data_IF_947830825094
#
_entry.id   IF_947830825094
#
_cell.length_a   1.000
_cell.length_b   1.000
_cell.length_c   1.000
_cell.angle_alpha   90.00
_cell.angle_beta   90.00
_cell.angle_gamma   90.00
#
_symmetry.space_group_name_H-M   'P 1'
#
loop_
_entity.id
_entity.type
_entity.pdbx_description
1 polymer ?
#
# COMPACT_ATOMS: atom_id res chain seq x y z
N UNK A 1 -12.22 2.08 3.42
CA UNK A 1 -12.63 0.95 4.52
C UNK A 1 -11.36 1.36 5.88
N UNK A 2 -11.89 0.72 6.57
CA UNK A 2 -11.04 1.21 8.01
C UNK A 2 -10.63 -0.35 8.52
N UNK A 3 -9.05 -0.37 7.83
CA UNK A 3 -8.04 -1.39 8.79
C UNK A 3 -7.70 -0.71 10.03
N UNK A 4 -8.26 -1.08 11.50
CA UNK A 4 -8.07 -0.74 12.71
C UNK A 4 -7.37 -2.05 12.88
N UNK A 5 -6.37 -1.83 12.92
CA UNK A 5 -5.26 -2.72 13.31
C UNK A 5 -5.37 -2.86 14.75
N UNK A 6 -6.41 -2.71 15.75
CA UNK A 6 -6.62 -2.47 17.38
C UNK A 6 -6.67 -3.61 18.44
N UNK A 7 -6.58 -4.68 17.79
CA UNK A 7 -6.80 -6.46 18.74
C UNK A 7 -6.94 -7.59 17.38
N UNK A 8 -5.88 -7.49 16.56
CA UNK A 8 -5.91 -8.65 15.25
C UNK A 8 -4.56 -9.66 15.46
N UNK A 9 -4.83 -10.88 15.81
CA UNK A 9 -3.73 -11.77 16.25
C UNK A 9 -2.89 -11.74 14.89
N UNK A 10 -2.73 -11.06 13.78
CA UNK A 10 -2.37 -10.88 12.89
C UNK A 10 -0.85 -10.49 12.85
N UNK A 11 0.22 -10.84 12.72
CA UNK A 11 1.74 -10.73 12.20
C UNK A 11 1.91 -9.25 11.42
N UNK A 12 2.55 -8.94 12.09
CA UNK A 12 2.75 -7.05 11.46
C UNK A 12 3.43 -6.86 9.91
N UNK A 13 3.90 -8.21 9.46
CA UNK A 13 4.52 -8.61 8.23
C UNK A 13 3.28 -8.89 6.95
N UNK A 14 1.89 -9.70 7.67
CA UNK A 14 0.87 -9.89 6.96
C UNK A 14 -0.07 -8.25 7.03
N UNK A 15 -0.11 -7.97 8.10
CA UNK A 15 -1.23 -6.70 8.46
C UNK A 15 0.02 -6.03 7.71
N UNK A 16 1.20 -5.22 6.99
CA UNK A 16 1.53 -4.34 6.15
C UNK A 16 1.27 -4.77 4.51
N UNK A 17 1.60 -6.66 4.31
CA UNK A 17 1.12 -6.47 3.00
C UNK A 17 0.22 -6.18 2.97
N UNK A 18 -1.67 -6.53 3.38
CA UNK A 18 -3.12 -6.17 3.07
C UNK A 18 -2.92 -4.46 2.41
N UNK A 19 -2.36 -3.62 4.14
CA UNK A 19 -2.68 -3.02 4.16
C UNK A 19 -1.90 -1.48 2.74
N UNK A 20 -0.66 -2.53 2.34
CA UNK A 20 -0.16 -2.33 1.07
C UNK A 20 -1.02 -2.28 -0.08
N UNK A 21 -1.23 -3.88 -0.09
CA UNK A 21 -1.82 -4.40 -1.47
C UNK A 21 -3.56 -3.01 -1.12
N UNK A 22 -4.48 -2.93 -0.51
CA UNK A 22 -5.20 -2.20 -0.31
C UNK A 22 -4.89 -0.83 -0.59
N UNK A 23 -4.13 -0.34 -0.55
CA UNK A 23 -3.78 0.91 -1.39
C UNK A 23 -3.36 0.74 -2.76
N UNK A 24 -2.01 0.27 -2.61
CA UNK A 24 -1.50 0.16 -4.23
C UNK A 24 -2.39 -0.52 -5.35
N UNK A 25 -3.04 -0.94 -5.42
CA UNK A 25 -3.70 -1.79 -6.50
C UNK A 25 -4.61 -0.95 -7.04
N UNK A 26 -4.17 -0.94 -8.50
CA UNK A 26 -4.63 -0.41 -9.47
C UNK A 26 -4.39 1.47 -8.99
N UNK A 27 -2.97 1.41 -8.87
CA UNK A 27 -1.91 2.69 -8.46
C UNK A 27 -2.59 3.49 -7.17
N UNK A 28 -3.91 2.68 -6.43
CA UNK A 28 -4.74 3.98 -5.32
C UNK A 28 -5.82 4.20 -6.56
N UNK A 29 -6.13 4.30 -7.63
CA UNK A 29 -7.10 4.61 -8.35
C UNK A 29 -8.34 3.52 -8.27
N UNK A 30 -8.85 3.54 -6.62
CA UNK A 30 -9.99 2.85 -6.73
C UNK A 30 -10.52 3.72 -5.42
N UNK A 31 -11.71 3.48 -5.78
CA UNK A 31 -12.72 4.55 -4.54
C UNK A 31 -12.39 3.62 -3.23
N UNK A 32 -12.50 3.00 -2.92
CA UNK A 32 -12.48 2.66 -1.56
C UNK A 32 -11.01 1.61 -1.47
N UNK A 33 -10.06 2.42 -1.87
CA UNK A 33 -8.88 2.43 -1.64
C UNK A 33 -8.25 2.77 0.20
N UNK A 34 -7.46 2.21 0.43
CA UNK A 34 -7.07 1.79 1.69
C UNK A 34 -5.88 3.31 2.01
N UNK A 35 -6.65 4.44 1.81
CA UNK A 35 -5.82 5.74 1.95
C UNK A 35 -5.11 5.98 3.16
N UNK A 36 -5.61 5.32 4.22
CA UNK A 36 -5.39 5.74 5.52
C UNK A 36 -4.81 4.30 6.77
N UNK A 37 -4.30 3.75 7.50
CA UNK A 37 -4.31 2.66 7.56
C UNK A 37 -4.06 3.35 9.27
N UNK A 38 -4.70 2.91 10.68
CA UNK A 38 -4.27 3.06 12.16
C UNK A 38 -3.66 2.02 12.78
N UNK A 39 -2.43 2.30 13.65
CA UNK A 39 -1.81 1.15 14.08
C UNK A 39 -1.93 1.23 15.64
N UNK A 40 -1.80 0.67 15.96
CA UNK A 40 -1.48 0.79 17.70
C UNK A 40 -0.09 0.93 17.52
N UNK A 41 0.11 1.81 19.35
CA UNK A 41 1.88 2.70 19.33
C UNK A 41 2.46 1.54 19.22
N UNK A 42 1.67 0.60 19.70
CA UNK A 42 2.95 -0.29 20.53
C UNK A 42 3.76 -1.65 19.33
N UNK A 43 3.24 -1.07 17.90
CA UNK A 43 4.18 -2.02 16.55
C UNK A 43 3.98 -0.54 15.24
N UNK A 44 3.94 0.67 16.32
CA UNK A 44 4.20 1.33 15.01
C UNK A 44 5.28 1.64 14.24
N UNK A 45 6.39 1.68 14.55
CA UNK A 45 7.90 1.63 13.88
C UNK A 45 7.96 0.42 13.00
N UNK A 46 7.48 -0.72 13.65
CA UNK A 46 7.97 -2.39 12.67
C UNK A 46 7.27 -1.82 11.63
N UNK A 47 5.68 -1.91 11.99
CA UNK A 47 4.18 -1.48 10.86
C UNK A 47 5.27 -0.49 9.92
N UNK A 48 5.50 0.87 10.22
CA UNK A 48 5.87 1.77 9.44
C UNK A 48 7.48 1.18 8.52
N UNK A 49 8.11 0.43 9.46
CA UNK A 49 9.49 0.12 8.64
C UNK A 49 9.49 -1.07 7.54
N UNK A 50 8.46 -1.93 7.54
CA UNK A 50 8.12 -2.66 6.87
C UNK A 50 7.15 -2.27 5.90
N UNK A 51 5.85 -1.37 6.04
CA UNK A 51 5.19 -0.67 5.03
C UNK A 51 6.20 0.00 3.86
N UNK A 52 7.10 1.09 4.39
CA UNK A 52 8.56 1.75 3.50
C UNK A 52 9.29 0.67 3.04
N UNK A 53 9.56 -0.40 3.45
CA UNK A 53 10.39 -1.62 2.92
C UNK A 53 9.63 -1.85 1.21
N UNK A 54 8.31 -1.86 1.57
CA UNK A 54 7.05 -2.57 0.73
C UNK A 54 6.81 -1.52 -0.57
N UNK A 55 7.34 -0.34 -0.15
CA UNK A 55 6.77 0.98 -1.26
C UNK A 55 8.01 1.22 -1.76
N UNK A 56 9.04 0.76 -1.23
CA UNK A 56 10.70 0.86 -2.11
C UNK A 56 10.87 -0.09 -3.32
N UNK A 57 10.12 -1.68 -2.60
CA UNK A 57 10.54 -2.47 -3.52
C UNK A 57 9.79 -2.46 -4.89
N UNK A 58 8.44 -1.79 -4.79
CA UNK A 58 7.78 -1.61 -5.80
C UNK A 58 8.04 -0.98 -7.60
N UNK A 59 7.67 -2.51 -8.04
CA UNK A 59 8.06 -1.71 -9.64
C UNK A 59 7.83 -1.02 -10.48
N UNK A 60 8.30 0.24 -11.03
CA UNK A 60 7.10 1.51 -11.63
C UNK A 60 7.60 1.23 -13.09
N UNK A 61 6.52 0.79 -14.13
CA UNK A 61 6.78 0.67 -15.49
C UNK A 61 5.69 1.05 -16.38
N UNK A 62 6.25 0.15 -17.68
CA UNK A 62 5.97 0.10 -18.68
C UNK A 62 4.52 -1.27 -18.17
N UNK A 63 2.92 -0.88 -18.68
CA UNK A 63 2.08 -1.62 -17.75
C UNK A 63 1.92 -3.63 -18.70
N UNK A 64 2.47 -3.19 -19.84
CA UNK A 64 2.95 -4.14 -20.66
C UNK A 64 3.91 -5.03 -20.43
N UNK A 65 5.15 -4.98 -19.67
CA UNK A 65 6.16 -5.60 -18.64
C UNK A 65 5.60 -6.36 -17.60
N UNK A 66 6.05 -7.63 -17.84
CA UNK A 66 5.26 -8.45 -16.82
C UNK A 66 6.11 -8.49 -15.53
N UNK A 67 7.20 -7.21 -15.04
CA UNK A 67 7.94 -7.29 -14.38
C UNK A 67 7.34 -6.28 -13.44
N UNK A 68 6.67 -5.17 -14.13
CA UNK A 68 5.74 -4.12 -13.56
C UNK A 68 4.79 -4.78 -12.73
N UNK A 69 4.89 -4.12 -11.33
CA UNK A 69 3.89 -4.12 -10.65
C UNK A 69 2.94 -2.93 -10.33
N UNK A 70 2.88 -1.51 -10.90
CA UNK A 70 2.62 -0.43 -11.15
C UNK A 70 3.24 0.31 -11.98
N UNK A 71 1.42 0.48 -12.83
CA UNK A 71 1.55 1.01 -14.45
C UNK A 71 1.66 2.82 -14.19
N UNK A 72 1.37 3.65 -14.84
CA UNK A 72 1.22 4.86 -15.08
C UNK A 72 -0.44 5.10 -14.56
N UNK A 73 -0.50 6.71 -14.14
CA UNK A 73 -1.64 6.97 -13.37
C UNK A 73 -2.68 6.94 -14.69
N UNK A 74 -4.21 7.08 -14.69
CA UNK A 74 -5.07 7.22 -15.80
C UNK A 74 -4.85 8.66 -16.93
N UNK A 75 -3.99 9.47 -16.64
CA UNK A 75 -4.01 10.75 -17.27
C UNK A 75 -2.92 11.52 -16.39
N UNK A 76 -2.31 12.91 -17.12
CA UNK A 76 -0.91 13.59 -16.26
C UNK A 76 -2.01 14.06 -15.46
N UNK A 77 -2.80 14.96 -15.48
CA UNK A 77 -3.11 15.61 -14.18
C UNK A 77 -3.34 14.70 -12.49
N UNK A 78 -3.37 13.24 -12.77
CA UNK A 78 -3.76 12.22 -11.91
C UNK A 78 -2.28 11.71 -11.61
N UNK A 79 -1.10 12.00 -12.12
CA UNK A 79 0.36 11.84 -11.88
C UNK A 79 1.23 12.55 -11.34
N UNK A 80 0.56 14.21 -11.83
CA UNK A 80 1.68 15.23 -11.12
C UNK A 80 1.40 16.00 -9.49
N UNK A 81 0.63 15.28 -8.97
CA UNK A 81 0.36 15.56 -7.63
C UNK A 81 1.59 15.05 -6.42
#
# INVERSE_FOLDING_TARGET
MELCLKRLLLPVDFAAKQAHHGLFFNQGQVCCAGSRVFVEGKVYDEFIAKSKALAEKRVLGDPFDLKTEQGPQANQFSGNL
#
